data_IF_530969873401
#
_entry.id   IF_530969873401
#
_cell.length_a   1.000
_cell.length_b   1.000
_cell.length_c   1.000
_cell.angle_alpha   90.00
_cell.angle_beta   90.00
_cell.angle_gamma   90.00
#
_symmetry.space_group_name_H-M   'P 1'
#
loop_
_entity.id
_entity.type
_entity.pdbx_description
1 polymer ?
#
# COMPACT_ATOMS: atom_id res chain seq x y z
N UNK A 1 -1.02 11.27 1.39
CA UNK A 1 -1.51 11.85 -0.01
C UNK A 1 -1.53 13.13 0.79
N UNK A 2 -1.46 14.50 0.62
CA UNK A 2 -1.73 15.57 1.04
C UNK A 2 -3.04 15.87 0.80
N UNK A 3 -4.04 16.74 1.54
CA UNK A 3 -5.25 17.40 1.23
C UNK A 3 -5.18 18.28 -0.36
N UNK A 4 -4.56 18.83 -0.50
CA UNK A 4 -4.43 19.73 -1.19
C UNK A 4 -4.47 19.25 -2.43
N UNK A 5 -3.16 18.06 -2.86
CA UNK A 5 -2.73 17.05 -3.91
C UNK A 5 -4.04 16.11 -4.57
N UNK A 6 -4.95 15.79 -3.07
CA UNK A 6 -6.03 14.89 -3.54
C UNK A 6 -6.93 16.00 -4.28
N UNK A 7 -7.15 17.19 -3.68
CA UNK A 7 -8.28 18.31 -3.91
C UNK A 7 -7.62 18.49 -5.65
N UNK A 8 -6.65 18.85 -6.11
CA UNK A 8 -6.60 18.37 -6.92
C UNK A 8 -6.22 17.70 -8.83
N UNK A 9 -6.26 16.57 -7.73
CA UNK A 9 -6.40 15.32 -8.59
C UNK A 9 -7.41 15.18 -8.95
N UNK A 10 -8.69 15.09 -7.93
CA UNK A 10 -9.85 15.12 -7.94
C UNK A 10 -10.47 15.77 -9.05
N UNK A 11 -10.58 17.10 -9.00
CA UNK A 11 -10.60 17.83 -9.95
C UNK A 11 -10.31 17.59 -11.39
N UNK A 12 -9.27 17.24 -11.90
CA UNK A 12 -8.44 17.23 -12.83
C UNK A 12 -9.56 15.43 -13.35
N UNK A 13 -10.04 14.69 -12.57
CA UNK A 13 -11.04 13.58 -13.26
C UNK A 13 -11.89 13.51 -12.88
N UNK A 14 -12.60 14.96 -13.03
CA UNK A 14 -14.13 15.31 -12.51
C UNK A 14 -14.72 14.70 -11.30
N UNK A 15 -13.77 14.35 -10.56
CA UNK A 15 -14.60 13.63 -8.86
C UNK A 15 -14.61 14.52 -8.16
N UNK A 16 -16.07 14.26 -7.72
CA UNK A 16 -16.28 15.09 -6.47
C UNK A 16 -16.07 14.32 -5.18
N UNK A 17 -15.35 15.28 -4.37
CA UNK A 17 -15.23 14.51 -3.10
C UNK A 17 -16.29 14.91 -2.47
N UNK A 18 -16.13 13.71 -1.31
CA UNK A 18 -17.56 13.90 -0.06
C UNK A 18 -16.24 14.92 0.96
N UNK A 19 -17.50 15.83 1.52
CA UNK A 19 -17.02 16.78 2.93
C UNK A 19 -16.40 16.11 3.55
N UNK A 20 -16.78 14.77 3.91
CA UNK A 20 -15.74 14.16 5.49
C UNK A 20 -14.33 13.68 4.51
N UNK A 21 -13.69 14.00 3.42
CA UNK A 21 -12.50 13.87 2.98
C UNK A 21 -11.94 14.95 3.02
N UNK A 22 -12.44 16.87 2.90
CA UNK A 22 -12.23 17.71 3.05
C UNK A 22 -12.12 18.62 3.98
N UNK A 23 -13.06 18.38 4.94
CA UNK A 23 -13.64 19.34 6.14
C UNK A 23 -13.19 18.48 7.77
N UNK A 24 -13.24 17.21 7.20
CA UNK A 24 -13.11 16.14 8.76
C UNK A 24 -12.38 15.40 8.47
N UNK A 25 -10.70 15.50 7.84
CA UNK A 25 -9.57 14.87 8.06
C UNK A 25 -8.50 14.80 8.98
N UNK A 26 -8.35 13.93 9.39
CA UNK A 26 -8.63 12.22 9.20
C UNK A 26 -9.83 11.92 9.92
N UNK A 27 -10.57 11.10 9.51
CA UNK A 27 -11.96 10.61 10.21
C UNK A 27 -11.03 9.69 11.40
N UNK A 28 -12.01 10.08 12.25
CA UNK A 28 -12.08 9.39 13.53
C UNK A 28 -13.04 8.29 14.02
N UNK A 29 -11.95 7.45 14.04
CA UNK A 29 -12.50 5.48 14.09
C UNK A 29 -12.71 5.10 15.40
N UNK A 30 -13.37 4.44 15.86
CA UNK A 30 -13.43 3.85 17.33
C UNK A 30 -13.27 2.59 17.03
N UNK A 31 -12.21 1.76 18.24
CA UNK A 31 -11.70 0.47 17.52
C UNK A 31 -12.61 -0.83 17.47
N UNK A 32 -13.94 -0.57 18.07
CA UNK A 32 -15.00 -1.03 18.02
C UNK A 32 -16.06 -1.22 16.91
N UNK A 33 -15.95 -0.25 15.19
CA UNK A 33 -16.95 0.58 14.95
C UNK A 33 -16.41 0.05 13.88
N UNK A 34 -17.20 -1.14 13.45
CA UNK A 34 -16.75 -1.95 12.23
C UNK A 34 -17.53 -0.94 10.56
N UNK A 35 -18.70 -0.05 10.95
CA UNK A 35 -19.25 0.41 10.24
C UNK A 35 -18.29 1.73 9.88
N UNK A 36 -17.22 2.17 10.88
CA UNK A 36 -16.49 3.27 10.52
C UNK A 36 -15.62 2.36 9.75
N UNK A 37 -14.85 1.57 10.07
CA UNK A 37 -13.98 0.72 9.19
C UNK A 37 -14.18 0.62 7.40
N UNK A 38 -15.57 0.41 6.98
CA UNK A 38 -16.24 0.47 6.10
C UNK A 38 -16.54 2.01 5.48
N UNK A 39 -16.87 2.85 6.35
CA UNK A 39 -17.03 3.88 5.76
C UNK A 39 -15.10 4.88 5.78
N UNK A 40 -14.39 4.39 6.15
CA UNK A 40 -12.71 4.63 5.81
C UNK A 40 -12.49 4.33 4.87
N UNK A 41 -12.86 3.33 4.52
CA UNK A 41 -12.32 1.73 3.27
C UNK A 41 -13.21 2.75 2.12
N UNK A 42 -13.91 2.80 1.98
CA UNK A 42 -14.71 3.87 0.92
C UNK A 42 -13.94 5.28 0.37
N UNK A 43 -13.54 5.35 1.62
CA UNK A 43 -13.23 7.34 1.64
C UNK A 43 -11.74 7.03 0.84
N UNK A 44 -11.11 6.04 1.58
CA UNK A 44 -9.54 5.91 1.41
C UNK A 44 -9.96 5.94 -0.35
N UNK A 45 -10.55 4.49 -1.22
CA UNK A 45 -10.65 3.80 -2.15
C UNK A 45 -11.01 5.21 -3.05
N UNK A 46 -11.73 5.99 -3.06
CA UNK A 46 -12.63 7.04 -3.52
C UNK A 46 -10.72 8.28 -3.69
N UNK A 47 -10.28 7.97 -2.25
CA UNK A 47 -9.10 9.27 -2.29
C UNK A 47 -7.77 8.46 -3.53
N UNK A 48 -7.60 7.32 -3.21
CA UNK A 48 -6.54 6.39 -4.34
C UNK A 48 -7.07 6.25 -5.40
N UNK A 49 -8.18 6.24 -5.64
CA UNK A 49 -9.07 6.28 -7.24
C UNK A 49 -8.13 7.72 -8.34
N UNK A 50 -8.10 8.91 -7.73
CA UNK A 50 -7.89 9.84 -7.94
C UNK A 50 -6.39 9.80 -8.49
N UNK A 51 -5.54 9.33 -8.07
CA UNK A 51 -4.43 8.78 -8.41
C UNK A 51 -4.10 7.78 -9.75
N UNK A 52 -3.83 8.37 -10.78
CA UNK A 52 -3.82 7.92 -12.32
C UNK A 52 -2.87 8.28 -13.01
N UNK A 53 -2.14 7.33 -13.43
CA UNK A 53 -0.96 7.93 -14.54
C UNK A 53 0.36 8.26 -13.68
N UNK A 54 1.47 8.03 -14.09
CA UNK A 54 2.74 7.98 -13.97
C UNK A 54 3.16 9.08 -12.89
N UNK A 55 2.39 10.32 -13.02
CA UNK A 55 2.75 11.57 -12.65
C UNK A 55 1.61 11.99 -11.25
N UNK A 56 0.77 11.62 -11.28
CA UNK A 56 0.38 11.23 -10.13
C UNK A 56 0.84 10.27 -9.50
N UNK A 57 1.15 9.35 -9.41
CA UNK A 57 2.02 8.41 -8.57
C UNK A 57 3.20 8.92 -8.25
N UNK A 58 3.88 9.62 -9.02
CA UNK A 58 5.75 9.68 -8.84
C UNK A 58 5.18 11.36 -7.57
N UNK A 59 4.18 12.32 -7.49
CA UNK A 59 3.99 13.15 -7.03
C UNK A 59 3.72 12.61 -5.46
N UNK A 60 2.62 11.57 -5.27
CA UNK A 60 2.71 11.15 -4.09
C UNK A 60 3.33 10.36 -3.26
N UNK A 61 4.44 10.35 -4.07
CA UNK A 61 6.01 9.76 -3.27
C UNK A 61 6.74 10.78 -3.13
N UNK A 62 6.25 11.51 -3.74
CA UNK A 62 7.58 12.65 -3.92
C UNK A 62 7.38 13.46 -2.35
N UNK A 63 5.52 13.75 -2.40
CA UNK A 63 5.33 14.58 -1.10
C UNK A 63 5.01 13.30 -0.04
N UNK A 64 5.12 12.63 0.02
CA UNK A 64 5.28 11.41 1.31
C UNK A 64 6.78 11.82 2.30
N UNK A 65 7.63 11.15 0.78
CA UNK A 65 9.05 11.70 1.49
C UNK A 65 9.41 13.53 1.69
N UNK A 66 8.94 14.06 1.35
CA UNK A 66 9.14 15.30 1.64
C UNK A 66 8.73 15.87 3.45
N UNK A 67 7.07 15.61 3.58
CA UNK A 67 6.54 15.41 4.41
C UNK A 67 6.92 14.53 5.77
N UNK A 68 7.58 13.30 5.39
CA UNK A 68 8.73 12.61 6.87
C UNK A 68 10.31 13.36 6.82
N UNK A 69 10.86 13.90 6.14
CA UNK A 69 12.09 14.82 5.80
C UNK A 69 11.73 15.89 6.41
N UNK A 70 10.53 16.41 6.78
CA UNK A 70 10.00 17.55 7.22
C UNK A 70 9.70 17.47 9.13
N UNK A 71 9.79 16.07 9.41
CA UNK A 71 9.28 15.48 10.63
C UNK A 71 10.51 15.05 11.35
N UNK A 72 11.74 14.88 10.06
CA UNK A 72 12.84 14.45 10.63
C UNK A 72 13.30 12.99 10.66
N UNK A 73 12.16 12.01 10.04
CA UNK A 73 12.49 11.12 9.87
C UNK A 73 13.34 10.29 8.66
N UNK A 74 13.78 9.79 8.62
CA UNK A 74 15.30 9.18 7.71
C UNK A 74 14.87 7.63 6.91
N UNK A 75 13.80 7.03 7.27
CA UNK A 75 13.31 5.74 6.64
C UNK A 75 12.06 6.44 6.35
N UNK A 76 11.10 6.20 5.61
CA UNK A 76 9.43 5.84 4.78
C UNK A 76 9.88 4.48 4.62
N UNK A 77 8.37 3.55 4.41
CA UNK A 77 8.23 2.71 3.92
C UNK A 77 6.93 2.88 3.26
N UNK A 78 6.56 2.55 1.98
CA UNK A 78 5.39 2.98 1.19
C UNK A 78 4.75 1.65 0.79
N UNK A 79 3.58 1.31 1.36
CA UNK A 79 2.64 0.27 0.76
C UNK A 79 1.94 0.69 -0.48
N UNK A 80 2.24 -0.21 -1.65
CA UNK A 80 1.65 -0.29 -2.47
C UNK A 80 1.25 -1.67 -3.06
N UNK A 81 0.14 -1.53 -3.67
CA UNK A 81 -0.67 -2.63 -4.18
C UNK A 81 -0.83 -2.68 -6.04
N UNK A 82 0.13 -3.02 -6.99
CA UNK A 82 0.54 -2.64 -8.03
C UNK A 82 -0.66 -2.83 -8.75
N UNK A 83 -1.37 -3.72 -8.43
CA UNK A 83 -2.52 -4.34 -9.10
C UNK A 83 -3.83 -3.19 -9.65
N UNK A 84 -4.08 -1.79 -8.57
CA UNK A 84 -4.89 -1.04 -8.30
C UNK A 84 -4.30 0.20 -9.37
N UNK A 85 -3.32 0.12 -9.85
CA UNK A 85 -2.50 1.18 -10.65
C UNK A 85 -2.42 0.46 -12.04
N UNK A 86 -2.25 -0.28 -12.77
CA UNK A 86 -2.27 -1.16 -13.55
C UNK A 86 -2.90 -0.79 -14.82
N UNK A 87 -3.69 -0.65 -14.42
CA UNK A 87 -4.89 -0.13 -15.38
C UNK A 87 -4.58 1.12 -16.18
N UNK A 88 -3.88 1.72 -15.74
CA UNK A 88 -3.41 3.54 -16.09
C UNK A 88 -2.14 3.61 -16.45
N UNK A 89 -1.26 2.51 -16.49
CA UNK A 89 0.32 2.80 -16.81
C UNK A 89 1.04 1.25 -17.33
N UNK A 90 -0.50 0.93 -18.31
CA UNK A 90 0.41 -0.63 -18.99
C UNK A 90 0.01 -1.90 -18.17
N UNK A 91 -0.22 -1.99 -16.73
CA UNK A 91 0.32 -3.29 -15.73
C UNK A 91 0.92 -3.04 -14.94
N UNK A 92 1.05 -4.61 -14.28
CA UNK A 92 1.77 -4.05 -12.82
C UNK A 92 3.01 -4.03 -12.60
N UNK A 93 4.05 -4.60 -13.26
CA UNK A 93 5.13 -4.16 -13.67
C UNK A 93 5.30 -2.52 -13.84
N UNK A 94 4.98 -2.11 -14.83
CA UNK A 94 5.21 -0.51 -15.23
C UNK A 94 4.56 0.13 -13.83
N UNK A 95 3.85 -0.39 -13.53
CA UNK A 95 3.10 0.65 -11.84
C UNK A 95 3.89 0.65 -10.89
N UNK A 96 4.78 -0.94 -11.11
CA UNK A 96 5.84 -0.72 -9.56
C UNK A 96 7.06 -0.08 -9.75
N UNK A 97 7.99 -0.39 -11.69
CA UNK A 97 8.84 0.57 -11.56
C UNK A 97 8.68 1.93 -11.51
N UNK A 98 7.28 2.70 -11.78
CA UNK A 98 7.07 3.70 -11.59
C UNK A 98 7.48 4.22 -9.80
N UNK A 99 6.81 3.06 -9.26
CA UNK A 99 6.95 3.90 -7.82
C UNK A 99 8.41 3.13 -6.83
N UNK A 100 9.37 2.34 -7.91
CA UNK A 100 10.48 2.46 -7.20
C UNK A 100 11.04 3.36 -8.17
N UNK A 101 11.02 3.83 -8.61
CA UNK A 101 11.87 5.03 -9.59
C UNK A 101 11.58 6.57 -8.81
N UNK A 102 10.30 6.99 -8.62
CA UNK A 102 10.11 8.10 -7.65
C UNK A 102 10.60 7.53 -6.20
N UNK A 103 10.80 6.89 -5.89
CA UNK A 103 11.21 6.42 -4.18
C UNK A 103 12.74 6.63 -4.58
N UNK A 104 13.81 6.37 -5.38
CA UNK A 104 14.78 6.66 -5.62
C UNK A 104 15.18 8.32 -6.04
N UNK A 105 14.11 8.80 -6.74
CA UNK A 105 14.49 10.18 -6.78
C UNK A 105 13.78 11.09 -5.27
N UNK A 106 13.20 10.80 -4.72
CA UNK A 106 13.05 11.25 -3.64
C UNK A 106 13.78 11.29 -2.48
N UNK A 107 13.81 9.93 -2.51
CA UNK A 107 15.29 9.91 -1.40
C UNK A 107 16.04 10.67 -1.61
N UNK A 108 16.98 10.99 -2.67
CA UNK A 108 17.93 11.93 -3.02
C UNK A 108 17.66 12.97 -2.99
N UNK A 109 16.34 13.48 -3.47
CA UNK A 109 16.05 15.08 -3.09
C UNK A 109 15.91 15.38 -1.30
N UNK A 110 15.67 14.10 -0.82
CA UNK A 110 15.20 14.94 0.68
C UNK A 110 16.11 13.88 1.80
N UNK A 111 16.90 13.11 1.37
CA UNK A 111 17.99 12.50 2.19
C UNK A 111 17.43 11.43 3.49
N UNK A 112 15.90 11.07 2.93
CA UNK A 112 14.84 9.87 3.56
C UNK A 112 14.84 8.75 2.51
N UNK A 113 15.24 7.75 3.56
CA UNK A 113 15.31 6.29 2.61
C UNK A 113 14.52 6.18 2.17
N UNK A 114 13.60 5.52 1.03
CA UNK A 114 12.27 5.50 0.59
C UNK A 114 12.43 3.52 0.27
N UNK A 115 11.84 2.83 1.10
CA UNK A 115 11.22 1.54 0.59
C UNK A 115 9.86 1.18 0.06
N UNK A 116 10.08 0.04 -0.28
CA UNK A 116 8.37 -0.08 -0.64
C UNK A 116 8.00 -1.24 -0.51
N UNK A 117 6.07 -1.78 0.04
CA UNK A 117 6.12 -2.64 0.52
C UNK A 117 5.08 -3.06 -0.59
N UNK A 118 5.24 -4.27 -1.34
CA UNK A 118 4.55 -4.48 -2.33
C UNK A 118 3.21 -5.30 -1.66
N UNK A 119 1.95 -5.03 -2.00
CA UNK A 119 0.87 -5.61 -0.72
C UNK A 119 -0.23 -6.46 -1.70
N UNK A 120 -0.17 -7.93 -1.62
CA UNK A 120 -1.54 -8.32 -2.58
C UNK A 120 -2.90 -7.60 -1.19
N UNK A 121 -3.88 -8.21 -1.74
CA UNK A 121 -5.04 -7.87 -1.27
C UNK A 121 -5.93 -9.04 -1.02
N UNK A 122 -6.50 -8.91 0.13
CA UNK A 122 -7.27 -9.82 0.36
C UNK A 122 -8.74 -10.56 -0.62
N UNK A 123 -9.28 -9.10 -0.76
CA UNK A 123 -10.60 -9.17 -1.98
C UNK A 123 -10.25 -10.23 -3.19
N UNK A 124 -9.30 -10.04 -3.84
CA UNK A 124 -8.48 -10.67 -4.81
C UNK A 124 -7.83 -12.15 -4.69
N UNK A 125 -8.50 -13.05 -5.92
CA UNK A 125 -7.54 -13.75 -6.04
C UNK A 125 -6.65 -14.34 -5.24
N UNK A 126 -6.22 -15.61 -4.89
CA UNK A 126 -5.06 -15.99 -4.21
C UNK A 126 -3.76 -15.81 -5.09
N UNK A 127 -4.33 -16.32 -6.53
CA UNK A 127 -3.06 -16.18 -7.06
C UNK A 127 -2.74 -15.31 -7.96
N UNK A 128 -3.48 -13.79 -7.78
CA UNK A 128 -2.89 -12.95 -7.82
C UNK A 128 -1.73 -12.48 -6.74
N UNK A 129 -2.10 -12.42 -5.82
CA UNK A 129 -0.62 -12.40 -4.89
C UNK A 129 0.33 -12.67 -4.95
N UNK A 130 0.34 -14.32 -5.38
CA UNK A 130 1.29 -15.24 -5.96
C UNK A 130 2.38 -14.62 -7.01
N UNK A 131 1.56 -14.00 -8.07
CA UNK A 131 2.28 -12.96 -8.83
C UNK A 131 2.56 -11.70 -8.56
N UNK A 132 2.54 -11.12 -7.80
CA UNK A 132 2.42 -9.97 -7.22
C UNK A 132 4.14 -10.19 -6.28
N UNK A 133 3.89 -11.51 -5.51
CA UNK A 133 5.14 -12.35 -4.65
C UNK A 133 6.50 -12.00 -5.57
N UNK A 134 5.94 -13.00 -6.74
CA UNK A 134 7.01 -13.19 -7.83
C UNK A 134 7.69 -11.77 -8.42
N UNK A 135 6.59 -10.49 -8.70
CA UNK A 135 6.88 -9.37 -9.01
C UNK A 135 7.68 -8.99 -7.66
N UNK A 136 7.47 -8.67 -7.22
CA UNK A 136 7.98 -7.99 -5.91
C UNK A 136 9.43 -8.97 -5.51
N UNK A 137 9.62 -10.09 -5.91
CA UNK A 137 10.96 -10.98 -5.14
C UNK A 137 12.25 -10.21 -6.96
N UNK A 138 11.79 -9.86 -7.74
CA UNK A 138 12.75 -9.59 -8.60
C UNK A 138 13.22 -8.13 -8.85
N UNK A 139 12.46 -7.09 -7.75
CA UNK A 139 13.14 -6.02 -7.10
C UNK A 139 13.47 -5.65 -5.77
N UNK A 140 13.33 -7.44 -4.87
CA UNK A 140 13.55 -7.12 -3.57
C UNK A 140 15.29 -6.75 -3.34
N UNK A 141 15.39 -5.92 -2.32
CA UNK A 141 16.46 -5.65 -1.94
C UNK A 141 16.40 -4.55 -0.62
N UNK A 142 17.48 -4.17 0.05
CA UNK A 142 17.38 -3.49 1.36
C UNK A 142 17.74 -2.25 1.45
N UNK A 143 17.46 -1.46 0.42
CA UNK A 143 18.25 -0.12 -0.01
C UNK A 143 17.22 0.87 -0.37
N UNK A 144 17.06 1.96 -0.10
CA UNK A 144 15.81 2.72 -1.21
C UNK A 144 15.63 2.99 -2.64
N UNK A 145 14.19 2.62 -3.02
CA UNK A 145 13.79 2.29 -4.05
C UNK A 145 14.00 0.82 -4.47
N UNK A 146 14.09 0.25 -3.63
CA UNK A 146 14.20 -1.42 -3.82
C UNK A 146 12.75 -1.99 -3.06
N UNK A 147 12.33 -3.28 -3.49
CA UNK A 147 11.26 -3.78 -2.54
C UNK A 147 11.37 -4.70 -1.34
N UNK A 148 11.18 -3.59 -0.10
CA UNK A 148 11.85 -4.35 1.07
C UNK A 148 10.98 -5.25 1.96
N UNK A 149 9.75 -4.96 1.24
CA UNK A 149 8.92 -6.09 1.79
C UNK A 149 7.51 -6.04 1.08
N UNK A 150 6.25 -7.79 1.19
CA UNK A 150 5.67 -8.11 0.91
C UNK A 150 4.30 -8.51 1.77
N UNK A 151 3.01 -7.81 2.42
CA UNK A 151 1.93 -7.19 2.83
C UNK A 151 1.05 -8.07 2.29
N UNK A 152 -0.10 -8.01 2.85
CA UNK A 152 -1.35 -8.65 2.66
C UNK A 152 -2.50 -7.67 3.57
N UNK A 153 -3.28 -6.89 2.65
CA UNK A 153 -4.01 -6.03 3.13
C UNK A 153 -5.99 -6.43 2.82
N UNK A 154 -6.19 -5.58 3.10
CA UNK A 154 -7.92 -5.44 3.11
C UNK A 154 -8.45 -6.28 3.41
N UNK A 155 -10.27 -6.49 3.65
CA UNK A 155 -11.27 -7.09 4.32
C UNK A 155 -10.40 -8.18 4.71
N UNK A 156 -9.83 -8.66 6.11
CA UNK A 156 -9.74 -10.08 6.59
C UNK A 156 -10.81 -10.94 7.12
N UNK A 157 -11.76 -10.74 6.87
CA UNK A 157 -13.03 -11.43 6.82
C UNK A 157 -13.65 -12.16 5.28
N UNK A 158 -12.24 -11.61 4.18
CA UNK A 158 -12.14 -12.00 2.59
C UNK A 158 -11.26 -13.07 2.73
N UNK A 159 -11.53 -14.31 2.08
CA UNK A 159 -10.24 -15.17 1.88
C UNK A 159 -9.22 -15.98 3.09
N UNK A 160 -9.06 -17.00 3.10
CA UNK A 160 -8.63 -17.42 4.29
C UNK A 160 -7.29 -17.21 4.20
N UNK A 161 -6.42 -16.97 4.98
CA UNK A 161 -5.31 -16.90 5.80
C UNK A 161 -4.35 -17.77 4.93
N UNK A 162 -4.55 -18.88 4.99
CA UNK A 162 -3.74 -20.09 4.54
C UNK A 162 -3.71 -19.67 3.09
N UNK A 163 -4.59 -19.20 2.06
CA UNK A 163 -4.76 -19.64 1.09
C UNK A 163 -3.46 -18.40 0.15
N UNK A 164 -3.06 -17.64 0.81
CA UNK A 164 -1.85 -16.42 0.67
C UNK A 164 -0.49 -16.82 1.23
N UNK A 165 -0.60 -17.92 1.73
CA UNK A 165 0.72 -18.91 2.55
C UNK A 165 1.83 -19.09 1.18
N UNK A 166 0.94 -19.48 -0.03
CA UNK A 166 2.32 -19.94 -1.12
C UNK A 166 3.08 -18.58 -1.52
N UNK A 167 2.35 -17.14 -1.41
CA UNK A 167 2.70 -15.77 -2.04
C UNK A 167 3.73 -15.62 -0.62
N UNK A 168 3.32 -15.77 0.13
CA UNK A 168 4.71 -15.29 1.60
C UNK A 168 5.52 -16.20 1.43
N UNK A 169 6.00 -17.31 0.60
CA UNK A 169 7.05 -18.60 0.74
C UNK A 169 7.70 -18.60 -0.13
N UNK A 170 7.14 -17.21 -1.19
CA UNK A 170 7.60 -16.69 -2.43
C UNK A 170 8.29 -15.31 -2.45
N UNK A 171 7.98 -14.32 -1.06
CA UNK A 171 8.23 -13.35 -0.75
C UNK A 171 9.67 -13.70 -0.03
N UNK A 172 9.01 -14.90 1.29
CA UNK A 172 10.47 -15.12 2.02
C UNK A 172 11.58 -15.63 1.22
N UNK A 173 11.61 -16.37 0.20
CA UNK A 173 12.85 -16.92 -0.50
C UNK A 173 13.76 -15.95 -0.96
N UNK A 174 13.20 -14.69 -1.45
CA UNK A 174 13.22 -13.51 -2.01
C UNK A 174 14.24 -12.51 -0.86
N UNK A 175 14.05 -13.08 0.49
CA UNK A 175 15.04 -12.45 1.61
C UNK A 175 13.17 -11.02 2.02
N UNK A 176 12.22 -10.75 1.45
CA UNK A 176 11.34 -9.78 1.86
C UNK A 176 11.19 -9.82 3.35
N UNK A 177 10.51 -8.89 3.69
CA UNK A 177 10.20 -8.94 5.02
C UNK A 177 8.77 -9.25 4.99
N UNK A 178 8.27 -9.56 6.13
CA UNK A 178 6.83 -10.11 5.58
C UNK A 178 5.68 -9.34 6.58
N UNK A 179 5.21 -8.45 6.25
CA UNK A 179 3.81 -7.71 6.68
C UNK A 179 2.69 -7.43 6.60
N UNK A 180 1.98 -8.69 7.23
CA UNK A 180 0.56 -8.82 6.87
C UNK A 180 -0.15 -8.43 7.64
N UNK A 181 -1.50 -7.65 7.16
CA UNK A 181 -2.30 -6.88 8.25
C UNK A 181 -3.08 -8.48 8.56
N UNK A 182 -3.20 -8.43 10.16
CA UNK A 182 -4.17 -9.06 11.06
C UNK A 182 -4.64 -8.99 12.34
N UNK A 183 -6.01 -9.21 12.45
CA UNK A 183 -6.64 -8.87 13.89
C UNK A 183 -7.49 -7.35 13.39
N UNK A 184 -6.90 -6.63 12.30
CA UNK A 184 -7.92 -5.48 12.20
C UNK A 184 -9.24 -5.37 12.67
N UNK A 185 -10.45 -6.35 11.94
CA UNK A 185 -11.17 -6.80 12.21
C UNK A 185 -12.25 -7.73 13.11
N UNK A 186 -11.26 -8.81 12.92
CA UNK A 186 -11.56 -9.85 13.45
C UNK A 186 -10.97 -9.89 14.79
N UNK A 187 -10.87 -10.90 15.84
CA UNK A 187 -10.52 -11.30 17.40
C UNK A 187 -9.04 -11.73 17.77
N UNK A 188 -8.61 -11.71 18.59
CA UNK A 188 -6.34 -12.08 18.36
C UNK A 188 -6.79 -13.26 17.84
N UNK A 189 -7.83 -14.05 17.74
CA UNK A 189 -7.49 -15.45 17.19
C UNK A 189 -6.84 -15.26 15.33
N UNK A 190 -7.67 -13.95 14.62
CA UNK A 190 -6.93 -13.52 13.16
C UNK A 190 -5.39 -13.67 13.78
N UNK A 191 -5.00 -13.02 14.58
CA UNK A 191 -3.56 -12.21 14.77
C UNK A 191 -2.50 -13.58 14.82
N UNK A 192 -3.48 -15.26 15.53
CA UNK A 192 -2.45 -16.10 15.65
C UNK A 192 -2.31 -17.10 14.73
N UNK A 193 -4.08 -16.60 13.83
CA UNK A 193 -3.69 -17.63 12.35
C UNK A 193 -2.50 -16.86 11.30
N UNK A 194 -2.33 -15.54 11.45
CA UNK A 194 -1.78 -14.37 10.27
C UNK A 194 -0.32 -14.84 11.17
N UNK A 195 0.07 -15.24 11.97
CA UNK A 195 1.10 -15.46 12.53
C UNK A 195 2.17 -16.62 12.37
N UNK A 196 0.86 -17.76 12.17
CA UNK A 196 0.76 -19.21 12.13
C UNK A 196 0.89 -20.01 10.74
N UNK A 197 -0.21 -18.87 10.10
CA UNK A 197 -0.12 -19.28 8.47
C UNK A 197 0.75 -19.02 8.03
N UNK A 198 0.86 -17.42 7.91
CA UNK A 198 2.07 -16.43 7.22
C UNK A 198 3.22 -16.35 7.46
N UNK A 199 3.54 -16.68 8.73
CA UNK A 199 5.00 -16.65 9.72
C UNK A 199 5.73 -15.46 9.39
N UNK A 200 5.45 -14.01 9.12
CA UNK A 200 6.16 -12.98 9.87
C UNK A 200 7.38 -13.18 10.29
N UNK A 201 8.31 -12.76 9.96
CA UNK A 201 9.62 -12.46 10.47
C UNK A 201 9.91 -11.53 11.30
#
# INVERSE_FOLDING_TARGET
MRIGTLAELAVARGVRLPDALTEHWPPHLHATDERGWFRFQRLYDMARSCVRGEEAMRRVVAEAAADDAAEGSRWLELQVEPSSYAPYVGGITPALEIVLDAAREATLATGVGVGIVVAASRIRHPLDARTLARLAARYAGDGPGTVVGFGLSNDERRGATADFAPAFDIARRAGLALVPHGGELLRPASVQETLGELRPA
#
